data_IF_504318213710
#
_entry.id   IF_504318213710
#
_cell.length_a   1.000
_cell.length_b   1.000
_cell.length_c   1.000
_cell.angle_alpha   90.00
_cell.angle_beta   90.00
_cell.angle_gamma   90.00
#
_symmetry.space_group_name_H-M   'P 1'
#
loop_
_entity.id
_entity.type
_entity.pdbx_description
1 polymer ?
#
# COMPACT_ATOMS: atom_id res chain seq x y z
N UNK A 1 2.95 1.05 13.33
CA UNK A 1 3.03 2.49 13.78
C UNK A 1 4.66 2.77 13.11
N UNK A 2 5.97 1.75 12.90
CA UNK A 2 6.98 2.20 12.82
C UNK A 2 7.32 2.62 10.73
N UNK A 3 6.02 1.40 9.72
CA UNK A 3 5.84 2.16 8.15
C UNK A 3 5.51 3.87 8.19
N UNK A 4 4.45 4.27 9.43
CA UNK A 4 4.37 5.71 8.73
C UNK A 4 5.32 6.53 9.26
N UNK A 5 6.04 6.50 10.37
CA UNK A 5 7.73 7.08 10.92
C UNK A 5 8.81 6.62 9.83
N UNK A 6 8.33 5.61 9.29
CA UNK A 6 9.64 5.33 8.11
C UNK A 6 9.54 6.50 6.89
N UNK A 7 8.13 6.75 6.23
CA UNK A 7 7.78 7.53 5.21
C UNK A 7 7.49 9.01 5.81
N UNK A 8 7.37 9.29 6.79
CA UNK A 8 7.36 11.11 7.33
C UNK A 8 8.65 11.55 8.10
N UNK A 9 9.54 10.39 8.36
CA UNK A 9 11.11 10.85 8.64
C UNK A 9 11.78 11.03 7.20
N UNK A 10 11.75 10.41 6.31
CA UNK A 10 11.84 10.65 4.80
C UNK A 10 11.65 10.90 3.67
N UNK A 11 10.14 11.54 4.24
CA UNK A 11 9.46 12.89 3.18
C UNK A 11 10.14 13.97 3.04
N UNK A 12 10.82 14.61 3.75
CA UNK A 12 12.12 15.47 3.40
C UNK A 12 13.04 15.36 4.25
N UNK A 13 14.24 15.31 3.57
CA UNK A 13 14.62 15.56 2.13
C UNK A 13 15.06 13.88 1.12
N UNK A 14 14.31 13.13 1.54
CA UNK A 14 14.81 11.92 0.82
C UNK A 14 13.57 12.09 -0.17
N UNK A 15 12.34 11.68 -0.47
CA UNK A 15 11.21 11.55 -0.63
C UNK A 15 11.02 12.75 -1.77
N UNK A 16 10.91 13.74 -0.74
CA UNK A 16 10.20 14.86 -1.97
C UNK A 16 11.33 15.62 -2.80
N UNK A 17 12.73 15.03 -2.84
CA UNK A 17 14.22 15.67 -3.36
C UNK A 17 13.88 14.48 -4.60
N UNK A 18 13.72 13.13 -4.49
CA UNK A 18 13.87 12.22 -5.29
C UNK A 18 13.58 12.17 -7.04
N UNK A 19 14.23 12.52 -7.83
CA UNK A 19 14.11 12.33 -9.30
C UNK A 19 12.86 13.40 -9.63
N UNK A 20 13.04 15.00 -8.98
CA UNK A 20 11.88 15.81 -8.87
C UNK A 20 12.43 17.50 -9.89
N UNK A 21 11.39 17.97 -10.38
CA UNK A 21 11.22 19.09 -11.22
C UNK A 21 10.23 20.26 -10.19
N UNK A 22 9.96 21.32 -10.34
CA UNK A 22 9.05 22.23 -9.98
C UNK A 22 7.85 21.52 -10.21
N UNK A 23 6.84 22.44 -9.16
CA UNK A 23 5.42 22.43 -9.06
C UNK A 23 5.04 21.40 -8.73
N UNK A 24 5.70 20.25 -8.47
CA UNK A 24 5.50 18.95 -7.66
C UNK A 24 4.28 18.98 -6.49
N UNK A 25 3.36 18.29 -7.00
CA UNK A 25 1.71 17.76 -6.55
C UNK A 25 1.61 17.12 -5.65
N UNK A 26 2.34 16.62 -4.95
CA UNK A 26 2.97 15.32 -4.45
C UNK A 26 1.42 14.91 -2.84
N UNK A 27 0.91 14.00 -2.89
CA UNK A 27 0.13 13.59 -1.86
C UNK A 27 0.26 12.29 -1.25
N UNK A 28 0.71 12.49 0.23
CA UNK A 28 0.63 10.98 0.78
C UNK A 28 -1.26 11.44 1.71
N UNK A 29 -1.82 10.37 1.93
CA UNK A 29 -2.61 9.93 2.16
C UNK A 29 -2.88 8.62 3.31
N UNK A 30 -3.42 8.39 4.43
CA UNK A 30 -3.41 7.43 5.23
C UNK A 30 -5.21 7.06 4.99
N UNK A 31 -5.55 6.08 4.24
CA UNK A 31 -6.80 5.60 4.04
C UNK A 31 -6.95 3.71 4.77
N UNK A 32 -8.06 3.79 5.24
CA UNK A 32 -9.02 3.07 5.51
C UNK A 32 -9.50 2.02 4.61
N UNK A 33 -9.33 0.55 4.63
CA UNK A 33 -9.69 -0.75 3.93
C UNK A 33 -11.52 -0.61 4.54
N UNK A 34 -11.44 -0.57 5.64
CA UNK A 34 -12.82 -0.53 6.10
C UNK A 34 -12.96 1.10 6.48
N UNK A 35 -13.88 1.19 5.63
CA UNK A 35 -14.61 3.07 4.99
C UNK A 35 -15.40 3.45 6.74
N UNK A 36 -16.32 2.17 6.90
CA UNK A 36 -17.23 2.79 8.15
C UNK A 36 -15.89 3.12 9.52
N UNK A 37 -15.23 2.79 9.51
CA UNK A 37 -14.18 3.34 10.93
C UNK A 37 -14.03 4.63 11.21
N UNK A 38 -14.11 5.28 9.96
CA UNK A 38 -13.94 6.83 9.64
C UNK A 38 -15.09 7.63 10.89
N UNK A 39 -16.22 6.50 10.33
CA UNK A 39 -17.41 7.54 11.04
C UNK A 39 -17.80 7.50 12.56
N UNK A 40 -17.28 5.95 12.99
CA UNK A 40 -16.88 5.01 13.84
C UNK A 40 -16.05 5.58 15.19
N UNK A 41 -14.82 5.89 14.28
CA UNK A 41 -13.86 6.90 15.17
C UNK A 41 -13.83 8.59 15.29
N UNK A 42 -14.64 9.05 14.36
CA UNK A 42 -15.06 10.05 14.37
C UNK A 42 -13.53 10.82 13.84
N UNK A 43 -13.40 10.02 12.66
CA UNK A 43 -11.50 10.16 12.06
C UNK A 43 -11.68 11.81 11.52
N UNK A 44 -10.21 12.69 11.91
CA UNK A 44 -9.90 13.82 11.10
C UNK A 44 -9.34 13.15 9.68
N UNK A 45 -10.18 12.78 8.46
CA UNK A 45 -9.91 12.42 7.51
C UNK A 45 -8.15 14.04 6.78
N UNK A 46 -8.81 14.92 7.67
CA UNK A 46 -7.70 16.14 6.82
C UNK A 46 -6.34 15.99 7.20
N UNK A 47 -6.45 15.56 8.70
CA UNK A 47 -5.05 15.51 9.37
C UNK A 47 -4.34 13.99 8.88
N UNK A 48 -5.05 13.37 8.16
CA UNK A 48 -4.65 12.04 7.71
C UNK A 48 -4.01 12.17 6.13
N UNK A 49 -3.76 13.22 5.80
CA UNK A 49 -3.52 13.51 4.39
C UNK A 49 -2.68 14.73 4.85
N UNK A 50 -1.01 15.11 3.72
CA UNK A 50 -0.51 15.92 3.68
C UNK A 50 -0.72 16.48 1.42
N UNK A 51 -1.21 17.13 1.30
CA UNK A 51 -1.23 17.37 0.16
C UNK A 51 -0.29 19.05 -0.62
N UNK A 52 0.37 18.79 -1.47
CA UNK A 52 1.47 19.90 -1.60
C UNK A 52 0.70 20.54 -2.99
N UNK A 53 -0.05 20.09 -3.26
CA UNK A 53 -1.10 20.68 -4.43
C UNK A 53 -1.80 22.14 -4.33
N UNK A 54 -2.10 22.28 -3.16
CA UNK A 54 -2.53 23.44 -2.31
C UNK A 54 -2.15 24.61 -2.29
N UNK A 55 -0.78 24.49 -2.61
CA UNK A 55 0.35 25.82 -2.44
C UNK A 55 -0.09 26.59 -3.94
N UNK A 56 0.24 27.64 -4.05
CA UNK A 56 0.32 28.63 -4.99
C UNK A 56 1.25 28.66 -5.89
N UNK A 57 2.15 28.09 -5.72
CA UNK A 57 3.86 28.30 -6.17
C UNK A 57 4.98 27.52 -5.35
N UNK A 58 6.23 27.51 -6.25
CA UNK A 58 7.22 27.05 -5.38
C UNK A 58 7.82 27.17 -4.16
N UNK A 59 8.00 28.92 -4.11
CA UNK A 59 8.14 29.77 -2.93
C UNK A 59 7.11 29.43 -1.65
N UNK A 60 5.93 29.30 -1.89
CA UNK A 60 5.21 28.98 -0.46
C UNK A 60 5.28 27.64 -0.25
N UNK A 61 5.51 26.98 -1.16
CA UNK A 61 6.04 25.27 -0.89
C UNK A 61 7.11 25.20 -0.08
N UNK A 62 8.41 25.70 -0.56
CA UNK A 62 9.84 26.13 0.34
C UNK A 62 9.28 26.33 1.49
N UNK A 63 8.79 27.89 1.99
CA UNK A 63 8.36 28.01 2.89
C UNK A 63 7.74 27.49 4.19
N UNK A 64 6.48 26.75 3.58
CA UNK A 64 6.21 25.11 4.66
C UNK A 64 6.82 24.67 4.71
N UNK A 65 8.13 23.93 3.98
CA UNK A 65 8.81 23.13 3.91
C UNK A 65 10.08 23.39 4.82
N UNK A 66 10.78 24.52 5.02
CA UNK A 66 12.13 25.19 5.29
C UNK A 66 11.42 26.16 6.78
N UNK A 67 9.80 26.08 6.83
CA UNK A 67 9.51 26.90 8.03
C UNK A 67 10.22 28.56 8.11
N UNK A 68 9.89 29.08 6.94
CA UNK A 68 10.36 30.66 6.40
C UNK A 68 9.39 31.56 6.54
N UNK A 69 9.14 32.55 6.80
CA UNK A 69 8.45 34.23 6.52
C UNK A 69 7.23 33.81 7.17
N UNK A 70 7.90 33.39 8.55
CA UNK A 70 6.51 33.18 9.86
C UNK A 70 5.25 32.19 9.18
N UNK A 71 5.01 30.91 8.46
CA UNK A 71 4.16 30.33 8.02
C UNK A 71 3.29 29.84 9.30
N UNK A 72 2.37 29.84 9.02
CA UNK A 72 1.46 29.44 10.87
C UNK A 72 1.46 27.67 10.43
N UNK A 73 1.51 27.36 9.16
CA UNK A 73 1.47 25.52 8.59
C UNK A 73 2.95 25.20 8.22
N UNK A 74 3.44 24.23 9.05
CA UNK A 74 4.59 23.82 8.57
C UNK A 74 4.19 22.55 8.33
N UNK A 75 5.36 21.84 7.26
CA UNK A 75 5.56 20.49 7.12
C UNK A 75 5.62 19.75 8.55
N UNK A 76 6.63 20.27 9.43
CA UNK A 76 6.83 19.56 10.66
C UNK A 76 5.56 19.22 11.23
N UNK A 77 4.55 20.39 11.34
CA UNK A 77 3.56 20.11 11.79
C UNK A 77 2.52 19.61 11.28
N UNK A 78 2.13 19.56 9.93
CA UNK A 78 1.46 18.42 9.43
C UNK A 78 1.50 17.37 9.68
N UNK A 79 3.36 16.90 9.75
CA UNK A 79 3.50 15.38 10.03
C UNK A 79 3.43 15.14 11.67
N UNK A 80 3.32 16.25 12.52
CA UNK A 80 2.58 15.91 13.67
C UNK A 80 1.55 15.52 13.74
N UNK A 81 0.74 16.54 13.13
CA UNK A 81 -0.80 16.08 13.29
C UNK A 81 -1.71 14.86 12.63
N UNK A 82 -0.52 14.45 11.46
CA UNK A 82 -0.92 13.16 10.94
C UNK A 82 -0.60 11.94 12.27
N UNK A 83 0.47 11.60 12.62
CA UNK A 83 0.99 11.21 13.58
C UNK A 83 0.21 10.66 14.46
N UNK A 84 -0.14 12.27 14.63
CA UNK A 84 -0.79 12.13 16.13
C UNK A 84 -2.48 11.38 15.94
N UNK A 85 -3.16 11.91 14.79
CA UNK A 85 -4.35 11.41 14.25
C UNK A 85 -4.44 10.09 14.00
N UNK A 86 -3.68 9.66 13.59
CA UNK A 86 -3.23 7.93 13.16
C UNK A 86 -2.96 7.17 14.17
N UNK A 87 -2.12 7.62 15.45
CA UNK A 87 -2.13 7.25 16.49
C UNK A 87 -3.29 6.69 17.01
N UNK A 88 -4.00 7.88 17.60
CA UNK A 88 -5.28 8.06 17.83
C UNK A 88 -6.59 7.00 17.50
N UNK A 89 -6.49 6.91 15.91
CA UNK A 89 -7.24 5.95 15.46
C UNK A 89 -6.79 4.42 15.66
N UNK A 90 -5.43 4.21 15.56
CA UNK A 90 -5.01 3.00 15.93
C UNK A 90 -4.74 2.30 17.14
N UNK A 91 -5.14 3.42 18.19
CA UNK A 91 -5.23 2.85 19.29
C UNK A 91 -6.53 2.30 19.69
N UNK A 92 -7.64 2.85 19.14
CA UNK A 92 -9.13 2.71 19.27
C UNK A 92 -9.29 1.47 18.31
N UNK A 93 -8.92 1.10 17.08
CA UNK A 93 -8.73 0.06 16.49
C UNK A 93 -8.28 -1.18 16.97
N UNK A 94 -7.05 -1.44 17.65
CA UNK A 94 -6.47 -2.05 18.34
C UNK A 94 -7.59 -2.68 19.83
N UNK A 95 -8.52 -1.72 19.62
CA UNK A 95 -9.40 -2.54 21.27
C UNK A 95 -10.86 -3.61 20.64
N UNK A 96 -11.24 -3.42 19.22
CA UNK A 96 -11.89 -4.35 18.86
C UNK A 96 -11.27 -4.82 17.09
N UNK A 97 -11.99 -6.13 17.09
CA UNK A 97 -11.51 -6.98 15.65
C UNK A 97 -13.00 -6.40 14.79
N UNK A 98 -11.98 -5.80 13.52
CA UNK A 98 -12.67 -5.28 12.25
C UNK A 98 -12.42 -6.23 11.15
N UNK A 99 -13.41 -6.53 10.20
CA UNK A 99 -12.27 -7.32 9.19
C UNK A 99 -12.09 -6.56 8.44
N UNK A 100 -11.16 -6.59 7.51
CA UNK A 100 -10.72 -5.99 6.49
C UNK A 100 -10.79 -6.37 5.04
N UNK A 101 -11.71 -6.32 4.22
CA UNK A 101 -12.04 -6.58 2.88
C UNK A 101 -10.98 -5.97 2.07
N UNK A 102 -10.22 -6.68 1.92
CA UNK A 102 -8.76 -6.06 0.76
C UNK A 102 -9.56 -5.73 -0.55
N UNK A 103 -10.54 -7.04 -1.06
CA UNK A 103 -10.86 -6.68 -2.16
C UNK A 103 -11.90 -6.47 -2.44
N UNK A 104 -13.13 -5.71 -1.53
CA UNK A 104 -13.71 -4.82 -1.50
C UNK A 104 -12.96 -3.00 -1.68
N UNK A 105 -12.14 -2.94 -0.76
CA UNK A 105 -11.68 -1.82 -0.54
C UNK A 105 -10.89 -1.81 -2.58
N UNK A 106 -10.14 -2.79 -2.95
CA UNK A 106 -9.45 -2.46 -4.26
C UNK A 106 -10.96 -1.88 -5.79
N UNK A 107 -11.80 -2.78 -5.30
CA UNK A 107 -13.49 -2.49 -5.78
C UNK A 107 -13.41 -1.41 -5.82
N UNK A 108 -13.91 -0.97 -5.07
CA UNK A 108 -14.54 0.20 -4.90
C UNK A 108 -14.05 1.25 -3.68
N UNK A 109 -13.44 0.97 -3.34
CA UNK A 109 -12.56 2.22 -2.09
C UNK A 109 -11.87 2.89 -2.51
N UNK A 110 -11.21 2.80 -3.85
CA UNK A 110 -10.17 2.91 -4.67
C UNK A 110 -10.99 4.63 -5.68
N UNK A 111 -10.83 5.49 -5.18
CA UNK A 111 -11.81 6.82 -5.87
C UNK A 111 -10.42 7.74 -6.84
N UNK A 112 -10.89 8.84 -7.49
CA UNK A 112 -9.87 9.69 -8.06
C UNK A 112 -9.31 10.44 -7.51
N UNK A 113 -9.41 10.49 -5.58
CA UNK A 113 -8.77 11.22 -5.05
C UNK A 113 -7.46 10.40 -4.29
N UNK A 114 -7.64 9.13 -4.83
CA UNK A 114 -6.78 7.64 -4.03
C UNK A 114 -5.68 7.51 -5.35
N UNK A 115 -6.43 7.60 -6.41
CA UNK A 115 -5.45 7.44 -7.50
C UNK A 115 -5.96 8.07 -8.79
N UNK A 116 -4.59 9.25 -8.55
CA UNK A 116 -5.43 10.50 -8.88
C UNK A 116 -4.64 9.80 -10.84
N UNK A 117 -5.84 10.29 -11.68
CA UNK A 117 -5.54 10.39 -13.07
C UNK A 117 -4.54 11.42 -13.56
N UNK A 118 -3.90 11.16 -14.98
CA UNK A 118 -2.89 12.03 -15.57
C UNK A 118 -4.28 13.66 -15.84
N UNK A 119 -3.24 14.42 -15.72
CA UNK A 119 -3.96 16.05 -16.39
C UNK A 119 -4.28 15.76 -17.39
N UNK A 120 -5.27 17.35 -17.50
CA UNK A 120 -5.13 17.36 -19.05
C UNK A 120 -4.34 17.95 -20.10
N UNK A 121 -3.85 17.72 -20.89
CA UNK A 121 -2.35 18.07 -21.75
C UNK A 121 -2.59 19.64 -21.59
N UNK A 122 -1.37 20.35 -21.73
CA UNK A 122 -1.73 21.82 -21.71
C UNK A 122 -0.56 22.21 -22.59
N UNK A 123 -1.09 22.72 -23.68
CA UNK A 123 -0.42 23.33 -24.80
C UNK A 123 0.19 24.57 -25.34
N UNK A 124 1.24 24.82 -25.28
CA UNK A 124 2.37 26.13 -25.80
C UNK A 124 2.69 26.49 -26.96
N UNK A 125 3.24 27.41 -27.46
CA UNK A 125 3.43 27.52 -28.65
C UNK A 125 4.10 26.08 -29.57
N UNK A 126 4.68 25.27 -28.86
CA UNK A 126 5.59 24.26 -29.31
C UNK A 126 5.41 22.84 -28.79
N UNK A 127 4.91 22.70 -27.59
CA UNK A 127 4.93 21.28 -26.84
C UNK A 127 3.44 21.08 -26.66
N UNK A 128 3.39 19.95 -26.25
CA UNK A 128 2.25 19.32 -25.77
C UNK A 128 2.81 18.72 -23.68
N UNK A 129 2.50 19.34 -22.65
CA UNK A 129 2.95 18.57 -21.47
C UNK A 129 1.75 18.04 -20.90
N UNK A 130 1.91 16.74 -20.91
CA UNK A 130 1.04 15.94 -20.15
C UNK A 130 1.44 15.90 -18.30
N UNK A 131 1.05 16.03 -17.39
CA UNK A 131 1.13 15.78 -16.05
C UNK A 131 1.37 14.54 -15.44
N UNK A 132 1.81 13.63 -15.18
CA UNK A 132 1.39 11.80 -14.88
C UNK A 132 1.30 12.07 -13.36
N UNK A 133 0.89 10.84 -12.73
CA UNK A 133 0.97 10.58 -11.47
C UNK A 133 1.60 9.06 -11.37
N UNK A 134 2.86 9.12 -10.48
CA UNK A 134 3.04 8.16 -9.75
C UNK A 134 2.23 7.39 -8.66
N UNK A 135 0.86 6.92 -8.60
CA UNK A 135 0.44 6.20 -7.83
C UNK A 135 0.63 4.99 -7.18
N UNK A 136 1.03 5.04 -5.92
CA UNK A 136 1.88 4.14 -4.83
C UNK A 136 0.79 4.10 -3.72
N UNK A 137 0.20 2.88 -3.46
CA UNK A 137 -0.13 2.26 -2.52
C UNK A 137 0.83 1.34 -1.57
N UNK A 138 1.10 1.63 0.00
CA UNK A 138 1.73 0.83 0.73
C UNK A 138 0.52 -0.01 1.61
N UNK A 139 0.11 -1.65 1.07
CA UNK A 139 -0.32 -2.20 2.05
C UNK A 139 0.32 -2.70 2.93
N UNK A 140 -0.31 -2.84 4.37
CA UNK A 140 0.07 -3.56 5.84
C UNK A 140 -1.23 -4.94 5.94
N UNK A 141 -0.55 -5.95 5.38
CA UNK A 141 -1.60 -7.00 5.84
C UNK A 141 -0.86 -8.34 6.66
N UNK A 142 -1.03 -9.15 6.95
CA UNK A 142 -0.11 -10.62 7.52
C UNK A 142 -0.63 -11.50 6.34
N UNK A 143 -1.18 -11.12 5.15
CA UNK A 143 -1.40 -12.15 3.97
C UNK A 143 -2.84 -12.40 3.75
N UNK A 144 -3.52 -12.23 4.77
CA UNK A 144 -4.84 -12.47 4.47
C UNK A 144 -5.47 -11.41 3.31
N UNK A 145 -6.02 -11.91 2.28
CA UNK A 145 -7.38 -11.12 1.78
C UNK A 145 -8.43 -11.92 1.96
N UNK A 146 -9.48 -10.95 2.51
CA UNK A 146 -10.88 -11.12 2.57
C UNK A 146 -11.44 -10.53 1.48
N UNK A 147 -12.79 -11.54 0.73
CA UNK A 147 -13.24 -11.52 -0.38
C UNK A 147 -15.06 -11.46 0.28
N UNK A 148 -15.45 -10.54 0.70
CA UNK A 148 -16.36 -10.84 1.17
C UNK A 148 -17.70 -10.40 0.85
N UNK A 149 -17.99 -11.78 -0.35
CA UNK A 149 -19.20 -11.10 -1.20
C UNK A 149 -20.26 -12.34 -0.77
N UNK A 150 -21.36 -11.87 -0.19
CA UNK A 150 -22.38 -13.03 0.34
C UNK A 150 -22.11 -14.50 0.51
N UNK A 151 -21.58 -14.98 1.38
CA UNK A 151 -20.87 -16.60 2.02
C UNK A 151 -20.37 -17.22 0.91
N UNK A 152 -19.77 -16.27 -0.09
CA UNK A 152 -19.00 -16.99 -0.54
C UNK A 152 -17.42 -16.39 -0.73
N UNK A 153 -16.90 -15.92 0.47
CA UNK A 153 -15.76 -15.49 0.10
C UNK A 153 -14.80 -16.08 0.00
N UNK A 154 -13.50 -15.97 -0.51
CA UNK A 154 -12.05 -16.22 -0.57
C UNK A 154 -11.39 -16.15 0.75
N UNK A 155 -10.68 -16.70 1.23
CA UNK A 155 -10.01 -16.05 2.51
C UNK A 155 -8.29 -17.37 2.04
N UNK A 156 -7.39 -15.98 2.47
CA UNK A 156 -6.00 -16.57 2.24
C UNK A 156 -6.18 -17.40 4.48
N UNK A 157 -6.67 -17.84 4.88
CA UNK A 157 -6.61 -18.01 5.88
C UNK A 157 -5.81 -19.55 6.05
N UNK A 158 -5.55 -19.98 6.91
CA UNK A 158 -4.92 -21.05 7.32
C UNK A 158 -5.39 -22.31 6.74
N UNK A 159 -6.46 -22.42 6.88
CA UNK A 159 -7.65 -23.64 6.89
C UNK A 159 -7.75 -23.42 4.85
N UNK A 160 -7.53 -22.48 4.36
CA UNK A 160 -7.28 -22.21 2.56
C UNK A 160 -6.08 -22.71 2.19
N UNK A 161 -5.04 -21.92 2.59
CA UNK A 161 -3.96 -22.41 2.48
C UNK A 161 -3.28 -24.07 2.52
N UNK A 162 -3.34 -24.39 3.63
CA UNK A 162 -3.39 -25.98 3.81
C UNK A 162 -4.42 -26.72 2.95
N UNK A 163 -5.61 -26.84 2.43
CA UNK A 163 -6.54 -27.42 1.63
C UNK A 163 -5.53 -27.49 0.44
N UNK A 164 -5.30 -26.23 -0.12
CA UNK A 164 -4.60 -25.89 -1.08
C UNK A 164 -3.30 -27.11 -1.56
N UNK A 165 -2.28 -26.44 -0.33
CA UNK A 165 -1.23 -27.12 -0.08
C UNK A 165 -1.28 -29.07 -0.29
N UNK A 166 -2.67 -29.48 0.44
CA UNK A 166 -3.03 -30.85 0.61
C UNK A 166 -3.76 -31.61 -1.14
N UNK A 167 -4.08 -30.64 -1.40
CA UNK A 167 -4.71 -30.69 -3.08
C UNK A 167 -3.63 -30.62 -3.96
N UNK A 168 -1.80 -29.84 -4.26
CA UNK A 168 -1.49 -29.96 -4.74
C UNK A 168 -0.35 -30.92 -4.77
N UNK A 169 0.08 -31.45 -3.43
CA UNK A 169 0.48 -32.60 -3.14
C UNK A 169 -0.04 -34.14 -3.42
N UNK A 170 -1.32 -34.01 -3.76
CA UNK A 170 -1.83 -35.34 -3.81
C UNK A 170 -2.44 -35.29 -5.54
N UNK A 171 -1.74 -33.97 -5.87
CA UNK A 171 -1.95 -34.31 -7.64
C UNK A 171 -0.34 -34.73 -7.92
N UNK A 172 0.33 -35.11 -7.31
CA UNK A 172 1.87 -35.50 -7.63
C UNK A 172 2.74 -34.29 -8.82
N UNK A 173 1.60 -32.97 -9.10
CA UNK A 173 2.05 -32.01 -10.11
C UNK A 173 3.30 -31.45 -9.31
N UNK A 174 4.36 -31.15 -10.36
CA UNK A 174 6.02 -30.67 -9.69
C UNK A 174 5.82 -29.21 -9.76
N UNK A 175 4.88 -28.51 -10.44
CA UNK A 175 4.35 -27.16 -10.66
C UNK A 175 3.28 -26.28 -10.47
N UNK A 176 3.81 -25.63 -8.87
CA UNK A 176 2.54 -25.12 -8.04
C UNK A 176 1.22 -24.43 -9.04
N UNK A 177 2.09 -23.38 -9.99
CA UNK A 177 1.84 -22.37 -10.44
C UNK A 177 0.93 -22.92 -11.78
N UNK A 178 1.12 -24.27 -12.16
CA UNK A 178 0.51 -25.14 -13.34
C UNK A 178 -0.65 -25.65 -12.78
N UNK A 179 -0.61 -26.38 -11.30
CA UNK A 179 -1.66 -26.34 -10.75
C UNK A 179 -2.80 -25.66 -10.28
N UNK A 180 -2.02 -24.56 -9.73
CA UNK A 180 -3.08 -23.21 -9.48
C UNK A 180 -3.86 -23.09 -10.85
N UNK A 181 -3.22 -23.04 -12.29
CA UNK A 181 -4.37 -22.58 -13.56
C UNK A 181 -4.78 -23.17 -13.62
N UNK A 182 -4.72 -24.70 -13.27
CA UNK A 182 -5.67 -25.78 -14.02
C UNK A 182 -6.87 -25.75 -12.36
N UNK A 183 -6.79 -25.23 -11.67
CA UNK A 183 -7.53 -25.50 -10.59
C UNK A 183 -8.64 -24.27 -10.38
N UNK A 184 -9.44 -23.80 -10.84
CA UNK A 184 -9.54 -22.96 -11.06
C UNK A 184 -10.93 -21.92 -9.19
N UNK A 185 -11.04 -23.68 -8.69
CA UNK A 185 -12.02 -23.43 -7.45
C UNK A 185 -10.71 -22.83 -6.31
N UNK A 186 -9.62 -22.81 -6.51
CA UNK A 186 -8.31 -22.13 -5.96
C UNK A 186 -8.20 -20.62 -6.73
N UNK A 187 -9.00 -19.99 -7.31
CA UNK A 187 -8.35 -18.82 -7.81
C UNK A 187 -9.58 -17.12 -7.08
N UNK A 188 -9.06 -16.49 -6.68
CA UNK A 188 -9.49 -15.10 -6.28
C UNK A 188 -10.18 -14.51 -7.02
N UNK A 189 -11.35 -13.94 -7.51
CA UNK A 189 -12.14 -13.33 -8.35
C UNK A 189 -11.84 -12.19 -8.62
N UNK A 190 -10.85 -11.52 -9.49
CA UNK A 190 -9.97 -10.31 -10.40
C UNK A 190 -11.20 -9.14 -9.53
N UNK A 191 -10.73 -8.55 -9.67
CA UNK A 191 -11.37 -6.74 -9.09
C UNK A 191 -11.23 -6.21 -10.32
N UNK A 192 -12.39 -5.73 -10.37
CA UNK A 192 -13.08 -4.66 -11.86
C UNK A 192 -13.10 -3.50 -11.81
N UNK A 193 -11.76 -2.86 -11.59
CA UNK A 193 -11.59 -1.64 -11.23
C UNK A 193 -10.35 -0.84 -12.31
N UNK A 194 -10.62 0.09 -13.10
CA UNK A 194 -9.64 0.70 -13.71
C UNK A 194 -8.80 1.45 -13.59
N UNK A 195 -9.02 1.24 -12.12
CA UNK A 195 -7.97 2.71 -11.87
C UNK A 195 -6.25 1.45 -11.15
N UNK A 196 -6.61 0.38 -11.13
CA UNK A 196 -5.30 -0.28 -10.75
C UNK A 196 -4.47 -0.59 -11.77
N UNK A 197 -4.71 -0.23 -13.39
CA UNK A 197 -3.79 -0.03 -14.19
C UNK A 197 -2.48 0.94 -13.74
N UNK A 198 -3.15 1.93 -13.21
CA UNK A 198 -2.49 3.34 -12.81
C UNK A 198 -1.46 3.35 -11.68
N UNK A 199 -1.84 2.25 -10.47
CA UNK A 199 -1.60 1.68 -9.10
C UNK A 199 -0.34 0.73 -8.83
N UNK A 200 0.89 1.17 -8.42
CA UNK A 200 1.93 0.22 -8.11
C UNK A 200 1.05 -0.46 -6.53
N UNK A 201 1.68 -1.40 -6.00
CA UNK A 201 1.43 -1.91 -4.96
C UNK A 201 2.53 -2.32 -4.34
N UNK A 202 2.37 -1.86 -3.12
CA UNK A 202 3.84 -2.59 -1.96
C UNK A 202 3.12 -3.19 -0.50
N UNK A 203 3.04 -4.89 -0.98
CA UNK A 203 2.41 -5.73 0.07
C UNK A 203 3.52 -6.02 1.29
N UNK A 204 3.89 -5.31 2.73
CA UNK A 204 4.37 -5.33 3.40
C UNK A 204 3.51 -6.68 4.29
N UNK A 205 4.04 -6.82 5.55
CA UNK A 205 4.20 -7.69 6.55
C UNK A 205 3.72 -9.10 6.27
N UNK A 206 3.76 -10.13 5.21
CA UNK A 206 2.86 -11.04 4.76
C UNK A 206 3.86 -11.95 5.72
N UNK A 207 2.75 -13.24 6.60
CA UNK A 207 3.14 -13.87 7.55
C UNK A 207 3.84 -15.58 6.84
N UNK A 208 4.31 -15.74 7.28
CA UNK A 208 4.74 -17.25 6.91
C UNK A 208 4.71 -17.96 8.12
N UNK A 209 3.01 -18.53 7.82
CA UNK A 209 3.01 -19.85 9.66
C UNK A 209 3.59 -21.18 9.07
N UNK A 210 4.03 -21.70 8.23
CA UNK A 210 4.96 -22.89 7.68
C UNK A 210 6.39 -22.56 8.40
N UNK A 211 6.87 -21.69 9.20
CA UNK A 211 8.02 -21.73 9.66
C UNK A 211 8.09 -21.92 11.53
N UNK A 212 8.66 -23.07 11.71
CA UNK A 212 9.57 -22.88 13.35
C UNK A 212 9.78 -21.65 13.37
N UNK A 213 9.69 -21.82 15.12
CA UNK A 213 10.79 -20.13 16.33
C UNK A 213 11.61 -20.06 15.76
N UNK A 214 12.89 -21.39 15.08
CA UNK A 214 14.15 -20.85 14.20
C UNK A 214 14.14 -20.66 13.32
N UNK A 215 13.02 -20.33 12.80
CA UNK A 215 13.28 -20.18 11.01
C UNK A 215 13.13 -20.96 10.18
N UNK A 216 13.42 -22.09 10.80
CA UNK A 216 13.23 -23.46 9.41
C UNK A 216 11.65 -23.90 8.98
N UNK A 217 11.48 -23.93 7.70
CA UNK A 217 10.37 -23.94 7.10
C UNK A 217 9.79 -26.28 8.05
N UNK A 218 8.65 -26.14 8.20
CA UNK A 218 8.11 -27.36 8.79
C UNK A 218 7.49 -27.90 7.73
N UNK A 219 6.66 -27.19 6.54
CA UNK A 219 6.06 -28.16 5.81
C UNK A 219 6.51 -27.42 4.32
N UNK A 220 6.00 -28.14 3.41
CA UNK A 220 6.44 -27.51 2.04
C UNK A 220 5.47 -27.96 0.88
N UNK A 221 4.80 -27.07 -0.47
CA UNK A 221 5.40 -25.70 -0.62
C UNK A 221 5.06 -25.23 0.92
N UNK A 222 5.75 -24.12 1.29
CA UNK A 222 5.50 -22.93 2.48
C UNK A 222 4.38 -21.95 2.30
N UNK A 223 3.84 -21.51 3.25
CA UNK A 223 2.27 -20.77 3.24
C UNK A 223 3.02 -19.51 3.06
N UNK A 224 4.34 -19.10 3.03
CA UNK A 224 4.70 -17.53 2.05
C UNK A 224 4.45 -18.33 0.32
N UNK A 225 5.24 -19.31 -0.07
CA UNK A 225 5.03 -19.74 -1.19
C UNK A 225 3.53 -19.55 -1.96
N UNK A 226 2.88 -20.32 -1.02
CA UNK A 226 1.30 -20.45 -1.75
C UNK A 226 0.35 -18.57 -1.72
N UNK A 227 0.78 -17.86 -0.12
CA UNK A 227 0.39 -16.68 -0.39
C UNK A 227 1.03 -15.75 -1.28
N UNK A 228 1.88 -16.36 -1.82
CA UNK A 228 2.76 -14.91 -2.94
C UNK A 228 2.15 -15.34 -4.49
N UNK A 229 1.82 -17.00 -4.24
CA UNK A 229 0.91 -17.17 -5.72
C UNK A 229 -0.54 -16.91 -6.05
N UNK A 230 -0.95 -16.61 -4.85
CA UNK A 230 -2.42 -16.36 -5.05
C UNK A 230 -2.19 -14.36 -5.13
N UNK A 231 -1.84 -13.91 -4.35
CA UNK A 231 -1.43 -12.63 -4.59
C UNK A 231 -0.93 -12.29 -5.64
N UNK A 232 -0.25 -12.74 -6.17
CA UNK A 232 0.66 -12.47 -8.08
C UNK A 232 -0.46 -13.01 -8.74
N UNK A 233 -1.30 -14.02 -9.02
CA UNK A 233 -2.77 -14.66 -9.77
C UNK A 233 -3.19 -13.11 -9.63
N UNK A 234 -3.65 -13.08 -8.47
CA UNK A 234 -4.97 -11.81 -8.44
C UNK A 234 -4.79 -10.82 -8.60
N UNK A 235 -3.33 -9.90 -8.13
CA UNK A 235 -2.91 -8.66 -8.44
C UNK A 235 -3.25 -8.54 -10.16
N UNK A 236 -2.40 -9.63 -10.55
CA UNK A 236 -1.88 -9.88 -12.38
C UNK A 236 -3.60 -9.64 -12.81
N UNK A 237 -4.38 -10.53 -12.70
CA UNK A 237 -5.28 -10.76 -13.47
C UNK A 237 -6.76 -9.41 -13.41
N UNK A 238 -6.50 -8.66 -11.54
CA UNK A 238 -6.92 -7.46 -11.77
C UNK A 238 -6.56 -6.30 -12.18
N UNK A 239 -5.22 -6.19 -13.02
CA UNK A 239 -4.40 -5.60 -13.65
C UNK A 239 -3.73 -4.28 -13.09
N UNK A 240 -3.42 -4.89 -11.68
CA UNK A 240 -2.45 -3.81 -11.03
C UNK A 240 -1.24 -3.88 -11.91
N UNK A 241 -0.75 -2.29 -12.05
CA UNK A 241 0.18 -1.76 -12.60
C UNK A 241 1.25 -2.29 -12.17
N UNK A 242 1.90 -2.62 -11.22
CA UNK A 242 3.24 -2.67 -10.54
C UNK A 242 2.68 -3.32 -9.13
N UNK A 243 3.52 -4.34 -8.64
CA UNK A 243 3.22 -4.84 -7.57
C UNK A 243 4.67 -5.20 -6.94
N UNK A 244 4.98 -5.42 -5.44
CA UNK A 244 5.98 -6.47 -4.53
C UNK A 244 5.81 -6.94 -3.56
N UNK A 245 5.49 -8.14 -3.65
CA UNK A 245 5.25 -8.95 -2.17
C UNK A 245 6.09 -9.12 -1.00
N UNK A 246 5.89 -8.38 0.43
CA UNK A 246 7.52 -8.61 0.83
C UNK A 246 7.12 -9.35 2.04
N UNK A 247 7.76 -10.21 2.89
CA UNK A 247 7.45 -10.98 4.35
C UNK A 247 7.38 -10.12 5.37
N UNK A 248 7.26 -10.63 6.40
CA UNK A 248 7.68 -9.23 7.97
C UNK A 248 9.01 -9.49 7.29
N UNK A 249 9.27 -7.96 7.92
CA UNK A 249 10.78 -7.19 7.81
C UNK A 249 11.28 -7.48 8.92
N UNK A 250 12.80 -8.01 8.96
CA UNK A 250 13.41 -8.65 10.22
C UNK A 250 13.81 -7.54 11.25
N UNK A 251 14.03 -5.94 10.66
CA UNK A 251 14.25 -4.88 11.25
C UNK A 251 13.61 -3.66 10.70
N UNK A 252 13.58 -2.46 11.28
CA UNK A 252 12.84 -1.25 10.97
C UNK A 252 14.01 -0.80 9.84
N UNK A 253 14.90 -0.98 9.38
CA UNK A 253 16.13 -0.70 8.74
C UNK A 253 15.97 -1.45 7.51
N UNK A 254 15.69 -2.96 7.50
CA UNK A 254 14.83 -3.38 6.12
C UNK A 254 13.61 -2.84 5.78
N UNK A 255 12.52 -2.86 6.46
CA UNK A 255 11.82 -1.99 6.46
C UNK A 255 11.77 -0.76 5.54
N UNK A 256 12.40 -0.12 5.99
CA UNK A 256 12.98 1.27 5.59
C UNK A 256 13.44 1.48 3.96
N UNK A 257 14.14 -0.03 3.97
CA UNK A 257 15.07 -0.09 2.60
C UNK A 257 14.24 -0.17 1.68
N UNK A 258 13.36 -1.41 2.09
CA UNK A 258 12.19 -1.96 1.32
C UNK A 258 11.38 -1.13 0.72
N UNK A 259 10.43 -0.05 1.65
CA UNK A 259 9.98 0.80 1.17
C UNK A 259 10.86 1.97 0.39
N UNK A 260 11.80 2.12 0.54
CA UNK A 260 12.62 3.36 0.08
C UNK A 260 13.35 2.87 -1.47
N UNK A 261 13.51 1.31 -1.59
CA UNK A 261 13.63 1.18 -3.16
C UNK A 261 12.53 0.62 -3.42
N UNK A 262 11.17 0.70 -3.14
CA UNK A 262 10.08 0.15 -3.98
C UNK A 262 9.39 1.73 -4.60
N UNK A 263 9.98 2.64 -3.99
CA UNK A 263 9.64 4.34 -4.02
C UNK A 263 11.00 4.72 -5.14
N UNK A 264 11.77 4.26 -5.67
CA UNK A 264 13.08 4.28 -6.09
C UNK A 264 13.55 5.69 -5.64
N UNK A 265 13.69 5.37 -4.59
CA UNK A 265 14.92 6.74 -3.52
C UNK A 265 15.69 6.39 -2.95
N UNK A 266 16.95 6.88 -3.03
CA UNK A 266 18.10 7.29 -2.50
C UNK A 266 17.68 8.26 -0.76
N UNK A 267 17.92 7.05 0.17
CA UNK A 267 18.22 7.52 1.73
C UNK A 267 18.88 9.15 1.66
N UNK A 268 18.84 10.29 1.78
CA UNK A 268 19.76 11.38 2.11
C UNK A 268 19.47 11.53 3.54
N UNK A 269 20.79 11.40 4.21
CA UNK A 269 20.89 12.48 5.85
C UNK A 269 20.89 14.06 5.28
N UNK A 270 20.46 14.14 6.53
CA UNK A 270 20.28 15.89 6.59
C UNK A 270 22.17 16.08 6.65
N UNK A 271 22.18 17.02 5.26
CA UNK A 271 23.54 18.02 6.16
C UNK A 271 22.90 19.34 6.44
#
# INVERSE_FOLDING_TARGET
MEILKILTTNLYPSILRSHRSENQRDKIRIDFINKGLINQYQVNTGKLSIDFARFPNQNARIDYIKERNGVKQTLKKDVSDLVSEFNRVNVAAGRQNFGADIWTYLNEGLDNAAVLPDEKPVTDEYNTYVSTYRNILILTTDGYIEAGIYDKGFDLSKKTVDRFRDAYLASGENDMAAFFRKNKQFRIRPVQNEKLKNLEILVLELYDRSKSKVGAATVHPTDMEIIKLYWSNWLKESKVGRFELRPFANSKEEAEKIILDFLNVEKKNDL
#
